data_IF_139255637463
#
_entry.id   IF_139255637463
#
_cell.length_a   1.000
_cell.length_b   1.000
_cell.length_c   1.000
_cell.angle_alpha   90.00
_cell.angle_beta   90.00
_cell.angle_gamma   90.00
#
_symmetry.space_group_name_H-M   'P 1'
#
loop_
_entity.id
_entity.type
_entity.pdbx_description
1 polymer ?
#
# COMPACT_ATOMS: atom_id res chain seq x y z
N UNK A 1 -0.66 45.87 12.26
CA UNK A 1 -1.61 46.77 11.81
C UNK A 1 -2.67 45.92 11.30
N UNK A 2 -2.95 44.80 10.38
CA UNK A 2 -3.71 44.23 9.80
C UNK A 2 -4.48 43.14 10.99
N UNK A 3 -3.83 42.87 11.85
CA UNK A 3 -3.90 41.66 12.68
C UNK A 3 -5.08 42.98 13.75
N UNK A 4 -4.33 43.63 14.24
CA UNK A 4 -5.49 44.89 15.02
C UNK A 4 -6.71 45.15 14.45
N UNK A 5 -6.68 45.83 13.35
CA UNK A 5 -7.99 46.21 12.36
C UNK A 5 -9.08 44.74 12.45
N UNK A 6 -8.22 43.79 12.40
CA UNK A 6 -8.76 42.56 12.22
C UNK A 6 -9.68 42.23 10.94
N UNK A 7 -8.53 42.42 9.70
CA UNK A 7 -8.66 42.82 8.62
C UNK A 7 -9.18 41.44 8.02
N UNK A 8 -8.94 40.25 8.11
CA UNK A 8 -8.91 39.00 7.61
C UNK A 8 -10.08 38.02 8.24
N UNK A 9 -10.66 39.08 9.61
CA UNK A 9 -11.34 37.83 10.22
C UNK A 9 -12.93 37.68 9.12
N UNK A 10 -13.16 36.23 8.81
CA UNK A 10 -14.12 36.03 8.44
C UNK A 10 -15.11 36.49 9.42
N UNK A 11 -16.46 36.72 9.04
CA UNK A 11 -17.76 36.37 9.88
C UNK A 11 -19.16 36.22 8.97
N UNK A 12 -19.96 35.54 9.91
CA UNK A 12 -20.93 34.84 8.64
C UNK A 12 -22.03 35.69 8.70
N UNK A 13 -22.08 36.01 6.99
CA UNK A 13 -22.59 37.10 5.96
C UNK A 13 -23.34 36.60 5.11
N UNK A 14 -24.39 36.69 4.98
CA UNK A 14 -25.59 35.72 4.36
C UNK A 14 -25.99 36.00 2.87
N UNK A 15 -25.40 37.52 2.82
CA UNK A 15 -25.59 38.29 1.77
C UNK A 15 -24.50 38.49 0.93
N UNK A 16 -23.13 37.99 1.45
CA UNK A 16 -22.18 38.04 0.60
C UNK A 16 -21.76 36.18 -0.03
N UNK A 17 -21.27 36.34 -1.18
CA UNK A 17 -21.12 35.01 -1.54
C UNK A 17 -19.89 34.43 -1.02
N UNK A 18 -19.81 33.20 -0.32
CA UNK A 18 -18.74 32.48 0.07
C UNK A 18 -17.61 32.05 -0.64
N UNK A 19 -16.16 31.87 -0.59
CA UNK A 19 -15.07 31.93 -0.50
C UNK A 19 -14.54 30.89 0.28
N UNK A 20 -14.16 29.56 0.35
CA UNK A 20 -13.17 29.01 1.64
C UNK A 20 -12.10 28.77 0.76
N UNK A 21 -11.11 29.33 1.33
CA UNK A 21 -9.89 29.40 0.62
C UNK A 21 -8.83 27.68 1.52
N UNK A 22 -7.99 26.90 0.83
CA UNK A 22 -7.43 25.94 1.71
C UNK A 22 -6.07 26.09 1.33
N UNK A 23 -5.15 25.63 2.45
CA UNK A 23 -4.08 25.19 2.37
C UNK A 23 -3.44 24.51 3.30
N UNK A 24 -1.96 23.47 3.04
CA UNK A 24 -1.98 22.24 4.12
C UNK A 24 -1.53 23.10 5.25
N UNK A 25 -1.97 22.83 6.46
CA UNK A 25 -1.70 22.59 7.78
C UNK A 25 -0.33 22.10 8.06
N UNK A 26 1.05 22.95 8.36
CA UNK A 26 2.15 22.40 8.06
C UNK A 26 2.10 21.65 9.81
N UNK A 27 3.13 20.62 9.47
CA UNK A 27 3.55 20.08 10.75
C UNK A 27 4.45 20.73 11.41
N UNK A 28 4.52 20.50 13.05
CA UNK A 28 5.53 21.30 13.85
C UNK A 28 6.31 20.46 14.00
N UNK A 29 7.20 19.77 13.12
CA UNK A 29 8.64 19.35 13.47
C UNK A 29 9.55 20.43 13.79
N UNK A 30 9.66 21.39 13.41
CA UNK A 30 10.66 22.70 13.61
C UNK A 30 10.38 23.82 12.99
N UNK A 31 11.32 24.46 11.96
CA UNK A 31 11.22 25.55 11.54
C UNK A 31 10.46 25.67 9.86
N UNK A 32 9.51 26.56 9.37
CA UNK A 32 9.25 26.64 8.56
C UNK A 32 10.17 26.53 7.52
N UNK A 33 10.24 26.63 6.13
CA UNK A 33 10.91 26.06 5.23
C UNK A 33 10.38 27.08 3.68
N UNK A 34 11.21 27.13 2.43
CA UNK A 34 10.57 27.98 1.70
C UNK A 34 9.55 26.60 0.77
N UNK A 35 9.67 25.64 1.00
CA UNK A 35 8.60 24.57 0.63
C UNK A 35 7.29 25.19 1.36
N UNK A 36 7.11 25.65 2.59
CA UNK A 36 5.56 26.10 2.94
C UNK A 36 5.44 27.13 2.04
N UNK A 37 6.06 27.99 1.92
CA UNK A 37 6.09 28.74 0.99
C UNK A 37 5.46 29.08 -0.32
N UNK A 38 6.24 27.83 -0.76
CA UNK A 38 5.46 27.39 -2.23
C UNK A 38 4.04 26.71 -2.40
N UNK A 39 3.61 25.95 -1.18
CA UNK A 39 2.38 25.63 -1.09
C UNK A 39 1.23 26.78 -0.63
N UNK A 40 2.15 27.68 0.08
CA UNK A 40 0.83 28.67 1.15
C UNK A 40 0.84 29.81 0.10
N UNK A 41 1.90 29.93 -0.72
CA UNK A 41 1.27 31.31 -1.59
C UNK A 41 0.40 31.55 -2.58
N UNK A 42 0.17 30.51 -3.53
CA UNK A 42 -0.56 30.80 -4.68
C UNK A 42 -2.14 30.02 -4.17
N UNK A 43 -2.26 29.82 -2.45
CA UNK A 43 -3.23 29.70 -2.02
C UNK A 43 -3.51 30.75 -1.29
N UNK A 44 -2.90 31.91 -1.01
CA UNK A 44 -3.22 33.45 -0.23
C UNK A 44 -3.63 34.20 -1.53
N UNK A 45 -2.53 34.16 -2.62
CA UNK A 45 -2.86 34.87 -3.82
C UNK A 45 -4.27 34.90 -4.83
N UNK A 46 -4.87 33.79 -4.38
CA UNK A 46 -6.21 33.25 -4.52
C UNK A 46 -7.73 34.12 -3.56
N UNK A 47 -6.71 33.50 -2.39
CA UNK A 47 -7.60 34.06 -1.32
C UNK A 47 -7.84 35.60 -1.47
N UNK A 48 -6.96 36.69 -1.47
CA UNK A 48 -6.83 37.84 -1.81
C UNK A 48 -7.45 38.87 -2.73
N UNK A 49 -7.24 37.65 -3.50
CA UNK A 49 -8.28 38.08 -4.82
C UNK A 49 -9.73 38.02 -4.91
N UNK A 50 -10.22 36.99 -4.54
CA UNK A 50 -11.84 36.27 -4.02
C UNK A 50 -11.67 37.98 -3.23
N UNK A 51 -11.39 37.61 -2.42
CA UNK A 51 -11.85 39.07 -0.80
C UNK A 51 -11.72 40.49 -1.82
N UNK A 52 -11.03 41.04 -2.46
CA UNK A 52 -10.98 42.00 -3.60
C UNK A 52 -12.29 41.79 -4.34
N UNK A 53 -12.53 41.04 -5.34
CA UNK A 53 -14.13 40.59 -5.85
C UNK A 53 -15.49 40.92 -4.77
N UNK A 54 -15.06 41.11 -3.54
CA UNK A 54 -15.98 41.00 -2.87
C UNK A 54 -16.88 39.86 -1.80
N UNK A 55 -16.02 38.60 -2.35
CA UNK A 55 -16.28 37.17 -1.64
C UNK A 55 -16.27 37.80 0.03
N UNK A 56 -16.69 36.83 0.46
CA UNK A 56 -16.66 36.65 2.38
C UNK A 56 -15.90 35.72 1.93
N UNK A 57 -14.25 35.64 2.66
CA UNK A 57 -13.68 34.65 2.21
C UNK A 57 -13.03 34.09 3.79
N UNK A 58 -12.86 32.30 4.08
CA UNK A 58 -12.77 32.14 4.90
C UNK A 58 -11.30 31.68 4.47
N UNK A 59 -10.42 32.04 5.05
CA UNK A 59 -8.65 31.59 4.89
C UNK A 59 -7.95 30.87 6.46
N UNK A 60 -8.85 30.10 7.18
CA UNK A 60 -8.44 29.61 8.15
C UNK A 60 -6.16 28.74 7.89
N UNK A 61 -5.83 28.80 9.28
CA UNK A 61 -4.77 28.26 9.51
C UNK A 61 -4.55 26.74 10.60
N UNK A 62 -3.56 26.33 10.86
CA UNK A 62 -3.50 25.50 12.20
C UNK A 62 -2.03 24.59 11.68
N UNK A 63 -2.28 23.64 12.39
CA UNK A 63 -1.54 22.66 12.95
C UNK A 63 -1.31 20.83 12.73
N UNK A 64 -1.18 20.17 11.91
CA UNK A 64 -1.11 18.97 12.07
C UNK A 64 -0.23 18.64 13.18
N UNK A 65 -1.10 18.41 14.62
CA UNK A 65 0.42 18.52 15.61
C UNK A 65 0.40 16.75 16.08
N UNK A 66 -0.37 16.24 15.85
CA UNK A 66 0.24 14.64 16.96
C UNK A 66 1.38 13.52 15.42
N UNK A 67 1.86 12.93 16.40
CA UNK A 67 2.36 11.68 15.62
C UNK A 67 3.53 11.39 16.41
N UNK A 68 3.99 10.52 15.37
CA UNK A 68 5.60 10.21 15.57
C UNK A 68 7.04 10.92 15.70
N UNK A 69 7.10 12.02 14.55
CA UNK A 69 7.81 12.89 14.47
C UNK A 69 8.21 13.51 15.56
N UNK A 70 6.83 14.55 16.11
CA UNK A 70 7.43 14.79 17.44
C UNK A 70 7.61 14.15 19.07
N UNK A 71 6.87 12.99 18.59
CA UNK A 71 7.50 12.47 20.14
C UNK A 71 8.81 11.91 19.87
N UNK A 72 9.12 11.47 18.43
CA UNK A 72 10.85 11.14 18.77
C UNK A 72 11.52 12.43 18.92
N UNK A 73 11.80 13.28 18.30
CA UNK A 73 12.48 14.60 18.52
C UNK A 73 12.23 15.17 20.17
N UNK A 74 11.14 14.62 20.84
CA UNK A 74 11.10 15.05 22.38
C UNK A 74 11.50 13.75 22.85
N UNK A 75 11.36 12.84 22.58
CA UNK A 75 12.97 11.73 22.84
C UNK A 75 13.94 12.08 23.11
N UNK A 76 14.55 12.32 21.83
CA UNK A 76 15.88 12.41 21.33
C UNK A 76 15.90 14.12 22.25
N UNK A 77 15.77 14.76 22.39
CA UNK A 77 15.66 15.95 23.44
C UNK A 77 15.65 15.75 24.77
N UNK A 78 15.34 14.60 25.50
CA UNK A 78 14.53 14.67 26.67
C UNK A 78 13.36 15.55 27.06
N UNK A 79 13.09 16.39 26.45
CA UNK A 79 11.49 16.95 26.65
C UNK A 79 10.22 16.38 26.26
N UNK A 80 9.44 16.57 27.21
CA UNK A 80 7.65 16.29 27.13
C UNK A 80 7.26 16.56 25.50
N UNK A 81 6.30 15.51 24.95
CA UNK A 81 6.15 15.87 23.57
C UNK A 81 5.26 17.30 23.38
N UNK A 82 4.25 17.52 24.12
CA UNK A 82 3.26 18.39 24.28
C UNK A 82 4.14 19.68 23.82
N UNK A 83 5.25 19.87 25.20
CA UNK A 83 5.93 20.93 25.43
C UNK A 83 6.73 21.37 23.85
N UNK A 84 7.03 20.28 23.51
CA UNK A 84 8.02 20.33 22.31
C UNK A 84 7.12 20.95 20.94
N UNK A 85 5.93 20.49 21.02
CA UNK A 85 5.13 20.18 19.78
C UNK A 85 4.36 22.08 20.13
N UNK A 86 3.93 22.19 21.09
CA UNK A 86 3.35 24.21 21.96
C UNK A 86 4.32 24.70 21.14
N UNK A 87 5.40 24.93 21.89
CA UNK A 87 6.80 25.70 21.48
C UNK A 87 7.09 25.81 20.01
N UNK A 88 6.76 24.57 19.06
CA UNK A 88 7.48 24.79 17.61
C UNK A 88 5.97 25.43 17.17
N UNK A 89 4.85 25.04 17.52
CA UNK A 89 3.55 25.96 16.90
C UNK A 89 3.70 27.36 17.19
N UNK A 90 3.86 27.70 17.95
CA UNK A 90 4.32 28.78 18.56
C UNK A 90 5.01 30.26 17.93
N UNK A 91 6.32 28.85 17.49
CA UNK A 91 7.31 29.70 16.60
C UNK A 91 6.80 29.84 15.22
N UNK A 92 6.11 28.60 14.26
CA UNK A 92 5.73 28.74 13.38
C UNK A 92 4.58 29.93 13.03
N UNK A 93 3.71 29.85 14.18
CA UNK A 93 2.77 30.97 13.99
C UNK A 93 3.94 32.60 13.37
N UNK A 94 4.63 32.73 14.54
CA UNK A 94 4.91 33.98 14.17
C UNK A 94 5.58 33.89 12.49
N UNK A 95 6.38 32.87 12.70
CA UNK A 95 7.40 32.74 10.78
C UNK A 95 5.95 32.85 9.90
N UNK A 96 4.66 32.77 10.29
CA UNK A 96 3.53 32.71 9.43
C UNK A 96 3.04 33.92 9.03
N UNK A 97 2.91 34.77 10.66
CA UNK A 97 2.69 36.04 10.98
C UNK A 97 3.64 37.03 9.92
N UNK A 98 5.06 36.77 9.09
CA UNK A 98 5.93 37.61 9.24
C UNK A 98 5.97 37.53 7.64
N UNK A 99 5.17 36.08 6.97
CA UNK A 99 4.88 36.49 5.38
C UNK A 99 4.07 37.14 5.35
N UNK A 100 3.06 37.27 6.23
CA UNK A 100 1.90 37.98 5.97
C UNK A 100 0.76 37.62 5.34
N UNK A 101 0.91 36.92 5.29
CA UNK A 101 -0.45 35.58 4.76
C UNK A 101 -1.99 36.30 5.10
N UNK A 102 -2.80 35.92 4.84
CA UNK A 102 -4.36 36.57 5.22
C UNK A 102 -5.18 35.44 5.50
N UNK A 103 -4.26 35.05 6.89
CA UNK A 103 -4.77 33.76 7.34
C UNK A 103 -5.48 34.31 8.41
N UNK A 104 -7.05 33.54 8.78
CA UNK A 104 -8.18 33.66 10.07
C UNK A 104 -7.50 33.52 11.27
N UNK A 105 -6.96 34.25 11.92
CA UNK A 105 -6.28 33.31 13.25
C UNK A 105 -6.90 33.55 14.12
N UNK A 106 -8.14 34.02 14.52
CA UNK A 106 -9.25 32.95 15.22
C UNK A 106 -10.08 31.96 14.80
N UNK A 107 -9.88 31.46 13.78
CA UNK A 107 -10.41 30.10 13.29
C UNK A 107 -9.12 29.46 13.17
N UNK A 108 -8.27 29.04 13.87
CA UNK A 108 -6.95 28.43 13.64
C UNK A 108 -7.42 27.06 14.19
N UNK A 109 -6.59 25.84 13.50
CA UNK A 109 -6.95 24.67 14.24
C UNK A 109 -5.71 23.90 14.39
N UNK A 110 -5.73 23.21 15.52
CA UNK A 110 -4.52 22.55 16.63
C UNK A 110 -5.22 21.36 16.45
N UNK A 111 -4.85 20.13 15.72
CA UNK A 111 -5.24 19.20 15.94
C UNK A 111 -5.19 18.28 16.79
N UNK A 112 -3.56 18.35 17.97
CA UNK A 112 -3.69 17.80 19.33
C UNK A 112 -4.37 18.88 20.63
N UNK A 113 -4.95 19.72 19.73
CA UNK A 113 -5.61 20.51 21.26
C UNK A 113 -7.17 19.63 21.47
N UNK A 114 -8.16 19.73 22.52
CA UNK A 114 -9.06 18.91 22.90
C UNK A 114 -10.41 19.47 22.03
N UNK A 115 -10.40 20.76 21.95
CA UNK A 115 -11.27 21.82 21.11
C UNK A 115 -11.26 21.03 19.82
N UNK A 116 -9.85 20.38 19.27
CA UNK A 116 -9.81 19.41 17.68
C UNK A 116 -10.39 18.40 17.78
N UNK A 117 -9.50 17.54 17.99
CA UNK A 117 -9.80 16.12 18.43
C UNK A 117 -11.06 15.17 19.17
N UNK A 118 -11.55 16.35 19.94
CA UNK A 118 -13.07 15.88 20.31
C UNK A 118 -14.16 15.57 18.60
N UNK A 119 -13.76 15.77 17.95
CA UNK A 119 -14.54 16.09 16.29
C UNK A 119 -14.10 14.32 15.94
N UNK A 120 -12.63 14.37 15.96
CA UNK A 120 -11.85 12.99 15.22
C UNK A 120 -12.61 12.05 16.16
N UNK A 121 -12.68 12.09 18.15
CA UNK A 121 -13.72 11.08 18.45
C UNK A 121 -14.92 10.81 18.21
N UNK A 122 -15.68 12.14 17.94
CA UNK A 122 -17.13 11.89 17.56
C UNK A 122 -17.53 11.46 16.06
N UNK A 123 -16.37 11.93 14.62
CA UNK A 123 -16.75 11.05 13.68
C UNK A 123 -16.18 9.30 13.82
N UNK A 124 -15.25 9.00 14.71
CA UNK A 124 -14.92 7.25 15.02
C UNK A 124 -16.30 6.82 15.66
N UNK A 125 -16.94 7.56 16.29
CA UNK A 125 -18.06 6.99 17.27
C UNK A 125 -19.40 7.03 15.99
N UNK A 126 -19.37 8.04 15.50
CA UNK A 126 -20.29 7.64 14.16
C UNK A 126 -19.58 6.56 13.19
N UNK A 127 -18.66 6.53 12.99
CA UNK A 127 -18.23 5.48 12.04
C UNK A 127 -19.02 3.98 13.09
N UNK A 128 -18.39 3.76 14.06
CA UNK A 128 -18.63 2.67 14.80
C UNK A 128 -19.88 2.46 15.23
N UNK A 129 -21.15 3.21 15.08
CA UNK A 129 -22.82 3.14 15.21
C UNK A 129 -22.71 2.90 13.79
N UNK A 130 -22.51 3.33 12.87
CA UNK A 130 -22.76 2.74 11.46
C UNK A 130 -21.96 1.83 10.87
N UNK A 131 -21.16 0.58 11.85
CA UNK A 131 -20.80 -0.40 11.64
C UNK A 131 -19.64 -0.25 10.56
N UNK A 132 -19.23 0.60 9.99
CA UNK A 132 -17.91 1.08 9.52
C UNK A 132 -16.35 0.78 9.81
N UNK A 133 -16.56 1.41 11.26
CA UNK A 133 -15.41 1.38 12.56
C UNK A 133 -15.69 -0.67 12.92
N UNK A 134 -14.82 -0.97 13.15
CA UNK A 134 -14.82 -2.92 13.49
C UNK A 134 -13.50 -2.83 13.84
N UNK A 135 -13.79 -4.12 14.79
CA UNK A 135 -12.47 -4.82 15.75
C UNK A 135 -11.93 -6.15 14.73
N UNK A 136 -10.64 -6.04 14.48
CA UNK A 136 -10.28 -7.45 13.68
C UNK A 136 -9.01 -7.84 14.40
N UNK A 137 -8.65 -9.35 14.65
CA UNK A 137 -6.95 -9.14 14.50
C UNK A 137 -6.17 -9.53 12.92
N UNK A 138 -5.20 -8.69 12.97
CA UNK A 138 -4.61 -9.22 12.37
C UNK A 138 -2.61 -8.87 12.68
N UNK A 139 -1.88 -9.38 11.74
CA UNK A 139 -0.56 -9.21 11.51
C UNK A 139 0.19 -7.79 11.91
N UNK A 140 0.85 -7.68 12.83
CA UNK A 140 1.68 -6.35 12.86
C UNK A 140 2.92 -6.46 13.09
N UNK A 141 3.87 -5.27 12.74
CA UNK A 141 5.05 -4.90 13.01
C UNK A 141 5.24 -4.47 14.43
N UNK A 142 5.76 -5.68 15.34
CA UNK A 142 5.94 -5.52 16.75
C UNK A 142 7.56 -5.55 17.32
N UNK A 143 7.50 -4.68 18.25
CA UNK A 143 9.21 -4.46 18.49
C UNK A 143 8.93 -5.23 20.14
N UNK A 144 10.15 -6.24 20.02
CA UNK A 144 9.90 -6.64 21.83
C UNK A 144 10.58 -5.71 22.67
N UNK A 145 11.46 -5.19 22.37
CA UNK A 145 12.11 -4.14 23.48
C UNK A 145 11.54 -2.67 23.56
N UNK A 146 11.00 -2.29 22.87
CA UNK A 146 10.24 -1.22 23.12
C UNK A 146 8.91 -1.42 23.88
N UNK A 147 8.28 -2.33 23.85
CA UNK A 147 6.65 -3.45 23.63
C UNK A 147 5.92 -2.57 22.86
N UNK A 148 5.81 -2.16 21.46
CA UNK A 148 4.46 -1.41 21.34
C UNK A 148 5.10 -2.02 19.29
N UNK A 149 3.38 -1.63 19.13
CA UNK A 149 3.84 -1.75 17.70
C UNK A 149 4.14 -0.94 16.68
N UNK A 150 4.75 -1.16 15.44
CA UNK A 150 5.35 -0.27 14.94
C UNK A 150 4.27 0.25 13.27
N UNK A 151 4.95 1.42 12.90
CA UNK A 151 4.14 1.60 11.10
C UNK A 151 5.71 0.91 10.95
N UNK A 152 4.88 0.86 9.39
CA UNK A 152 6.26 0.25 8.03
C UNK A 152 6.93 1.52 7.98
N UNK A 153 7.16 2.92 8.32
CA UNK A 153 8.49 3.48 7.91
C UNK A 153 9.07 3.54 9.34
N UNK A 154 8.71 2.56 10.30
CA UNK A 154 9.84 2.97 11.56
C UNK A 154 10.44 1.44 11.50
N UNK A 155 10.19 0.36 10.61
CA UNK A 155 11.29 -0.82 10.70
C UNK A 155 12.18 -0.89 9.53
N UNK A 156 13.65 -0.72 9.73
CA UNK A 156 14.56 -0.42 9.10
C UNK A 156 15.18 -1.47 8.95
N UNK A 157 16.24 -1.26 7.89
CA UNK A 157 16.79 -2.04 6.98
C UNK A 157 16.52 -3.37 6.28
N UNK A 158 16.71 -4.44 5.75
CA UNK A 158 16.72 -5.56 5.10
C UNK A 158 16.36 -6.55 6.17
N UNK A 159 17.30 -6.49 7.29
CA UNK A 159 17.09 -7.56 8.79
C UNK A 159 15.78 -7.07 9.42
N UNK A 160 15.02 -5.51 8.79
CA UNK A 160 13.69 -5.22 10.15
C UNK A 160 14.10 -5.29 11.07
N UNK A 161 14.58 -4.13 11.52
CA UNK A 161 14.76 -4.05 12.96
C UNK A 161 14.53 -2.98 13.01
N UNK A 162 13.64 -2.12 14.39
CA UNK A 162 12.75 -1.19 15.07
C UNK A 162 13.98 -0.05 14.79
N UNK A 163 12.96 1.23 14.09
CA UNK A 163 14.12 2.62 14.26
C UNK A 163 14.81 3.39 15.62
N UNK A 164 14.46 2.99 17.21
CA UNK A 164 14.26 3.31 18.18
C UNK A 164 15.70 2.56 18.64
N UNK A 165 15.41 1.09 18.80
CA UNK A 165 16.37 0.26 19.73
C UNK A 165 17.13 -0.68 18.70
N UNK A 166 16.84 -0.53 17.44
CA UNK A 166 17.60 -1.43 16.58
C UNK A 166 16.98 -3.08 17.04
N UNK A 167 16.35 -3.51 17.70
CA UNK A 167 16.01 -4.49 17.78
C UNK A 167 15.12 -5.35 16.54
N UNK A 168 15.74 -6.68 16.17
CA UNK A 168 14.80 -7.25 15.32
C UNK A 168 13.00 -7.26 15.48
N UNK A 169 12.67 -6.55 14.70
CA UNK A 169 11.10 -7.10 14.69
C UNK A 169 10.30 -8.63 14.28
N UNK A 170 9.41 -8.31 14.91
CA UNK A 170 8.50 -9.65 14.67
C UNK A 170 6.89 -9.39 14.41
N UNK A 171 6.59 -9.98 13.46
CA UNK A 171 5.09 -10.29 13.01
C UNK A 171 4.10 -10.63 14.62
N UNK A 172 2.97 -10.18 15.00
CA UNK A 172 2.45 -10.25 16.36
C UNK A 172 0.91 -10.29 15.70
N UNK A 173 0.08 -10.82 15.68
CA UNK A 173 -1.64 -11.10 15.90
C UNK A 173 -1.86 -10.05 17.05
N UNK A 174 -2.50 -9.24 16.15
CA UNK A 174 -2.93 -7.88 17.65
C UNK A 174 -4.41 -7.28 17.06
N UNK A 175 -5.63 -7.37 17.93
CA UNK A 175 -6.91 -6.77 17.46
C UNK A 175 -6.08 -5.46 17.66
N UNK A 176 -6.82 -4.60 16.17
CA UNK A 176 -7.21 -3.33 15.72
C UNK A 176 -7.73 -3.42 15.24
N UNK A 177 -8.04 -1.99 14.42
CA UNK A 177 -9.50 -0.87 14.28
C UNK A 177 -8.92 -0.73 13.05
N UNK A 178 -10.15 -1.55 12.55
CA UNK A 178 -10.16 -1.32 10.68
C UNK A 178 -11.62 -0.45 10.32
N UNK A 179 -11.13 0.46 8.93
CA UNK A 179 -12.28 0.85 8.30
C UNK A 179 -12.59 0.18 7.46
N UNK A 180 -13.87 -0.27 6.75
CA UNK A 180 -14.93 -0.83 5.71
C UNK A 180 -14.23 0.52 4.45
N UNK A 181 -13.33 0.98 4.35
CA UNK A 181 -13.20 1.59 3.37
C UNK A 181 -13.62 1.00 1.79
N UNK A 182 -13.33 -0.10 1.60
CA UNK A 182 -13.85 -0.83 0.30
C UNK A 182 -15.30 -1.37 0.06
N UNK A 183 -16.08 -0.63 1.32
CA UNK A 183 -17.18 -0.86 0.73
C UNK A 183 -17.68 0.45 0.09
N UNK A 184 -17.32 1.59 0.09
CA UNK A 184 -17.36 2.83 -0.58
C UNK A 184 -16.52 2.36 -2.13
N UNK A 185 -15.97 1.31 -2.74
CA UNK A 185 -14.89 1.57 -3.64
C UNK A 185 -15.62 2.21 -5.12
N UNK A 186 -17.16 1.58 -5.46
CA UNK A 186 -17.96 1.46 -6.52
C UNK A 186 -17.99 3.49 -6.53
N UNK A 187 -18.61 3.76 -5.15
CA UNK A 187 -18.87 5.38 -5.34
C UNK A 187 -17.49 6.21 -5.27
N UNK A 188 -16.57 5.64 -5.03
CA UNK A 188 -15.43 6.34 -4.93
C UNK A 188 -14.68 6.60 -6.46
N UNK A 189 -15.84 6.11 -7.77
CA UNK A 189 -15.03 5.81 -9.11
C UNK A 189 -16.13 6.51 -9.61
N UNK A 190 -17.26 6.70 -8.70
CA UNK A 190 -18.50 7.81 -9.69
C UNK A 190 -17.72 9.18 -9.53
N UNK A 191 -17.32 9.85 -10.39
CA UNK A 191 -16.95 11.54 -10.41
C UNK A 191 -18.11 12.26 -11.12
N UNK A 192 -19.38 11.75 -11.03
CA UNK A 192 -20.40 12.65 -11.80
C UNK A 192 -20.55 14.41 -11.51
N UNK A 193 -20.66 14.25 -9.40
CA UNK A 193 -21.13 14.94 -8.93
C UNK A 193 -19.59 15.98 -8.57
N UNK A 194 -18.60 15.34 -9.18
CA UNK A 194 -17.25 16.34 -8.56
C UNK A 194 -16.60 16.94 -9.94
N UNK A 195 -16.49 17.87 -9.88
CA UNK A 195 -15.56 18.75 -10.91
C UNK A 195 -13.94 18.50 -10.64
N UNK A 196 -13.44 17.08 -11.21
CA UNK A 196 -12.33 16.99 -10.64
C UNK A 196 -11.41 16.90 -11.83
N UNK A 197 -9.83 17.30 -11.52
CA UNK A 197 -9.04 17.79 -13.12
C UNK A 197 -8.64 15.68 -13.53
N UNK A 198 -8.96 16.04 -14.53
CA UNK A 198 -8.62 14.06 -15.53
C UNK A 198 -7.85 13.81 -14.61
N UNK A 199 -6.65 14.24 -14.13
CA UNK A 199 -5.32 13.79 -13.95
C UNK A 199 -5.29 13.16 -12.81
N UNK A 200 -6.57 13.42 -11.44
CA UNK A 200 -7.07 13.37 -10.05
C UNK A 200 -7.70 12.04 -10.27
N UNK A 201 -8.63 12.11 -11.38
CA UNK A 201 -9.60 11.11 -11.44
C UNK A 201 -9.23 10.15 -12.39
N UNK A 202 -8.03 10.19 -12.87
CA UNK A 202 -7.67 8.91 -13.66
C UNK A 202 -6.46 8.33 -13.00
N UNK A 203 -5.79 8.87 -11.54
CA UNK A 203 -4.85 8.35 -10.04
C UNK A 203 -5.72 7.72 -9.60
N UNK A 204 -7.38 8.33 -9.02
CA UNK A 204 -7.97 7.39 -8.27
C UNK A 204 -8.60 6.28 -8.77
N UNK A 205 -9.11 6.07 -10.19
CA UNK A 205 -9.17 5.21 -11.19
C UNK A 205 -8.31 3.98 -10.59
N UNK A 206 -7.26 4.01 -10.98
CA UNK A 206 -5.76 3.59 -11.48
C UNK A 206 -5.56 2.88 -9.64
N UNK A 207 -5.50 3.52 -8.70
CA UNK A 207 -5.55 3.38 -7.21
C UNK A 207 -6.57 2.02 -6.95
N UNK A 208 -8.02 2.76 -7.09
CA UNK A 208 -9.34 1.51 -6.56
C UNK A 208 -9.19 0.29 -7.67
N UNK A 209 -9.28 0.45 -8.90
CA UNK A 209 -9.54 -0.10 -9.61
C UNK A 209 -10.60 -1.36 -9.17
N UNK A 210 -11.07 -1.89 -10.41
CA UNK A 210 -11.86 -2.99 -10.45
C UNK A 210 -11.23 -4.19 -11.32
N UNK A 211 -10.86 -5.52 -10.69
CA UNK A 211 -10.46 -6.74 -11.91
C UNK A 211 -12.00 -7.89 -11.83
N UNK A 212 -12.40 -7.90 -12.24
CA UNK A 212 -13.41 -9.81 -12.24
C UNK A 212 -12.83 -10.85 -12.75
N UNK A 213 -12.67 -11.71 -11.91
CA UNK A 213 -12.10 -12.91 -11.89
C UNK A 213 -12.77 -14.27 -11.50
N UNK A 214 -12.43 -15.40 -11.40
CA UNK A 214 -13.03 -16.61 -11.25
C UNK A 214 -12.17 -17.56 -10.23
N UNK A 215 -12.55 -18.07 -9.05
CA UNK A 215 -12.06 -19.01 -8.39
C UNK A 215 -12.15 -20.24 -8.60
N UNK A 216 -11.13 -20.72 -9.05
CA UNK A 216 -10.92 -22.20 -9.29
C UNK A 216 -10.16 -22.69 -8.69
N UNK A 217 -11.14 -24.27 -8.39
CA UNK A 217 -10.70 -25.33 -7.69
C UNK A 217 -9.80 -26.50 -8.06
N UNK A 218 -8.92 -26.63 -7.66
CA UNK A 218 -7.39 -27.59 -7.77
C UNK A 218 -8.05 -28.95 -6.78
N UNK A 219 -7.56 -30.11 -7.24
CA UNK A 219 -7.37 -30.81 -6.06
C UNK A 219 -5.76 -31.01 -5.96
N UNK A 220 -5.11 -31.60 -4.62
CA UNK A 220 -3.92 -32.40 -4.10
C UNK A 220 -4.26 -33.74 -4.52
N UNK A 221 -3.15 -34.56 -4.51
CA UNK A 221 -3.15 -35.75 -4.77
C UNK A 221 -3.59 -36.90 -3.79
N UNK A 222 -3.96 -35.77 -2.67
CA UNK A 222 -4.46 -36.32 -1.71
C UNK A 222 -5.60 -35.96 -1.28
N UNK A 223 -6.48 -35.27 -2.53
CA UNK A 223 -8.00 -34.73 -2.62
C UNK A 223 -8.51 -33.42 -2.31
N UNK A 224 -7.61 -32.46 -1.53
CA UNK A 224 -8.16 -31.27 -0.34
C UNK A 224 -7.94 -30.87 -1.64
N UNK A 225 -8.43 -29.72 -1.19
CA UNK A 225 -9.48 -28.78 -2.07
C UNK A 225 -8.71 -27.41 -1.80
N UNK A 226 -7.34 -27.22 -3.26
CA UNK A 226 -6.94 -25.76 -3.22
C UNK A 226 -7.44 -24.99 -4.14
N UNK A 227 -7.98 -23.65 -3.61
CA UNK A 227 -8.66 -22.80 -4.52
C UNK A 227 -8.26 -22.05 -4.57
N UNK A 228 -7.94 -21.15 -6.42
CA UNK A 228 -7.08 -20.05 -6.45
C UNK A 228 -7.99 -19.43 -7.28
N UNK A 229 -7.87 -17.74 -7.06
CA UNK A 229 -8.27 -17.00 -8.04
C UNK A 229 -7.42 -16.48 -8.99
N UNK A 230 -8.27 -16.12 -10.13
CA UNK A 230 -7.82 -15.69 -11.26
C UNK A 230 -8.27 -14.88 -12.14
N UNK A 231 -8.30 -13.54 -12.29
CA UNK A 231 -8.62 -12.53 -13.66
C UNK A 231 -8.28 -13.45 -14.83
N UNK A 232 -7.73 -14.97 -15.15
CA UNK A 232 -7.32 -15.25 -16.65
C UNK A 232 -7.69 -16.39 -16.16
N UNK A 233 -8.83 -16.83 -16.14
CA UNK A 233 -9.67 -18.26 -16.59
C UNK A 233 -9.10 -18.81 -17.47
N UNK A 234 -9.13 -18.39 -18.68
CA UNK A 234 -8.92 -18.40 -20.13
C UNK A 234 -7.34 -19.18 -20.06
N UNK A 235 -6.51 -19.59 -19.34
CA UNK A 235 -4.98 -19.74 -19.50
C UNK A 235 -5.12 -20.71 -18.35
N UNK A 236 -6.13 -21.31 -18.13
CA UNK A 236 -5.96 -22.69 -16.70
C UNK A 236 -5.70 -23.82 -17.73
N UNK A 237 -5.37 -24.08 -18.91
CA UNK A 237 -4.68 -25.44 -20.14
C UNK A 237 -3.17 -25.35 -19.81
N UNK A 238 -2.66 -23.61 -19.72
CA UNK A 238 -1.19 -23.68 -19.67
C UNK A 238 -0.47 -23.80 -18.33
N UNK A 239 -1.31 -24.05 -16.97
CA UNK A 239 -1.20 -23.98 -15.93
C UNK A 239 -0.30 -24.81 -15.89
N UNK A 240 0.87 -24.94 -15.84
CA UNK A 240 2.38 -26.34 -15.39
C UNK A 240 2.78 -26.09 -13.82
N UNK A 241 2.56 -25.35 -13.05
CA UNK A 241 2.93 -25.72 -11.38
C UNK A 241 1.99 -24.74 -10.65
N UNK A 242 1.71 -25.17 -9.47
CA UNK A 242 1.04 -24.19 -8.25
C UNK A 242 1.95 -23.72 -7.64
N UNK A 243 1.73 -22.45 -6.98
CA UNK A 243 2.47 -21.77 -6.24
C UNK A 243 1.20 -20.99 -5.00
N UNK A 244 1.87 -21.82 -3.79
CA UNK A 244 1.60 -21.57 -2.19
C UNK A 244 2.14 -20.80 -1.60
N UNK A 245 1.27 -19.45 -1.22
CA UNK A 245 1.56 -18.70 0.01
C UNK A 245 2.41 -19.61 1.25
N UNK A 246 4.05 -18.69 1.62
CA UNK A 246 4.59 -19.79 2.36
C UNK A 246 3.94 -20.17 3.79
N UNK A 247 2.87 -19.00 4.15
CA UNK A 247 2.08 -19.23 5.95
C UNK A 247 0.44 -19.43 4.98
N UNK A 248 0.39 -20.47 3.83
CA UNK A 248 -0.73 -21.19 3.56
C UNK A 248 -1.09 -22.11 4.53
N UNK A 249 -2.30 -22.49 4.93
CA UNK A 249 -2.12 -23.51 5.85
C UNK A 249 -2.44 -25.32 5.30
N UNK A 250 -2.40 -25.11 4.09
CA UNK A 250 -2.14 -26.04 3.62
C UNK A 250 -0.82 -27.17 3.25
N UNK A 251 -0.03 -25.61 3.29
CA UNK A 251 1.53 -25.85 3.23
C UNK A 251 2.20 -26.91 4.42
N UNK A 252 1.29 -27.21 5.28
CA UNK A 252 2.00 -27.89 6.82
C UNK A 252 1.02 -29.53 6.13
N UNK A 253 -0.25 -29.35 5.96
CA UNK A 253 -0.52 -30.86 5.48
C UNK A 253 -0.02 -31.20 5.00
N UNK A 254 0.15 -30.43 3.16
CA UNK A 254 0.66 -31.15 1.87
C UNK A 254 2.41 -31.23 1.76
N UNK A 255 2.87 -31.30 2.62
CA UNK A 255 4.37 -31.11 2.83
C UNK A 255 4.61 -32.71 3.12
N UNK A 256 5.06 -32.96 2.18
CA UNK A 256 5.86 -34.84 2.05
C UNK A 256 7.09 -34.67 3.54
N UNK A 257 7.17 -35.78 4.31
CA UNK A 257 8.29 -36.13 5.05
C UNK A 257 9.68 -35.79 4.54
N UNK A 258 10.03 -35.96 3.56
CA UNK A 258 11.43 -35.43 2.39
C UNK A 258 11.42 -34.03 2.48
N UNK A 259 10.76 -33.31 2.15
CA UNK A 259 10.61 -31.74 1.82
C UNK A 259 10.44 -31.39 3.54
N UNK A 260 9.93 -31.35 4.77
CA UNK A 260 9.44 -31.06 4.97
C UNK A 260 10.68 -29.99 5.41
N UNK A 261 11.60 -30.30 6.06
CA UNK A 261 12.84 -29.86 6.65
C UNK A 261 13.25 -28.56 6.00
N UNK A 262 13.13 -28.55 4.29
CA UNK A 262 13.58 -27.24 3.81
C UNK A 262 12.28 -26.45 3.46
N UNK A 263 10.93 -27.14 3.55
CA UNK A 263 9.91 -26.09 3.65
C UNK A 263 10.03 -25.31 5.08
N UNK A 264 10.22 -25.75 6.03
CA UNK A 264 10.54 -25.36 7.40
C UNK A 264 11.09 -24.14 6.87
N UNK A 265 11.91 -24.41 6.72
CA UNK A 265 13.70 -23.55 6.32
C UNK A 265 13.15 -22.10 5.85
N UNK A 266 12.20 -22.26 4.51
CA UNK A 266 11.98 -21.34 3.45
C UNK A 266 10.63 -20.45 4.29
N UNK A 267 9.66 -21.20 4.52
CA UNK A 267 8.75 -20.71 5.72
C UNK A 267 8.73 -18.99 6.82
N UNK A 268 10.48 -19.93 7.31
CA UNK A 268 10.72 -19.30 8.36
C UNK A 268 11.86 -17.67 7.74
N UNK A 269 12.36 -18.28 6.45
CA UNK A 269 12.78 -17.42 5.95
C UNK A 269 11.61 -16.16 5.19
N UNK A 270 10.44 -16.66 4.42
CA UNK A 270 9.77 -15.60 4.17
C UNK A 270 9.23 -14.26 4.67
N UNK A 271 8.77 -15.42 6.38
CA UNK A 271 8.09 -14.79 7.22
C UNK A 271 8.85 -13.78 8.00
N UNK A 272 9.97 -13.07 7.44
CA UNK A 272 10.89 -11.85 7.74
C UNK A 272 10.78 -11.33 6.96
N UNK A 273 10.18 -11.52 5.87
CA UNK A 273 10.60 -10.33 4.80
C UNK A 273 9.24 -9.49 4.55
N UNK A 274 9.39 -7.91 3.93
CA UNK A 274 7.98 -7.84 3.54
C UNK A 274 7.64 -7.77 2.87
N UNK A 275 5.85 -7.83 2.34
CA UNK A 275 5.65 -7.49 1.63
C UNK A 275 5.38 -6.77 0.59
N UNK A 276 6.78 -6.04 0.81
CA UNK A 276 6.97 -5.31 -0.56
C UNK A 276 8.28 -6.05 -0.99
N UNK A 277 8.96 -5.99 -0.65
CA UNK A 277 10.57 -7.25 -0.54
C UNK A 277 10.20 -8.56 -1.17
N UNK A 278 8.97 -8.66 -1.06
CA UNK A 278 8.36 -9.97 -1.55
C UNK A 278 7.77 -10.00 -2.98
N UNK A 279 7.42 -8.78 -3.01
CA UNK A 279 6.57 -8.12 -4.37
C UNK A 279 7.34 -7.36 -5.50
N UNK A 280 8.85 -7.37 -4.89
CA UNK A 280 9.87 -6.43 -5.54
C UNK A 280 10.22 -7.46 -7.16
N UNK A 281 10.66 -6.97 -7.95
CA UNK A 281 10.41 -7.50 -9.30
C UNK A 281 12.12 -7.45 -9.43
N UNK A 282 12.61 -7.38 -8.92
CA UNK A 282 14.55 -6.31 -9.02
C UNK A 282 14.71 -7.99 -8.29
N UNK A 283 14.47 -8.76 -7.61
CA UNK A 283 14.74 -9.70 -6.79
C UNK A 283 14.36 -11.23 -7.63
N UNK A 284 15.58 -12.10 -7.70
CA UNK A 284 15.31 -13.73 -8.28
C UNK A 284 14.29 -14.30 -7.68
N UNK A 285 13.03 -14.96 -8.48
CA UNK A 285 12.16 -15.66 -7.52
C UNK A 285 12.74 -16.53 -7.35
N UNK A 286 12.69 -16.98 -5.89
CA UNK A 286 12.77 -18.18 -5.08
C UNK A 286 11.23 -19.04 -4.57
N UNK A 287 11.79 -20.42 -4.42
CA UNK A 287 10.89 -21.48 -3.44
C UNK A 287 11.21 -22.79 -3.28
N UNK A 288 10.13 -23.55 -3.13
CA UNK A 288 10.73 -24.87 -2.20
C UNK A 288 9.68 -25.74 -3.06
N UNK A 289 9.74 -26.81 -3.50
CA UNK A 289 8.76 -27.89 -3.90
C UNK A 289 8.61 -28.53 -2.94
N UNK A 290 7.19 -28.54 -2.37
CA UNK A 290 6.89 -29.59 -1.28
C UNK A 290 6.38 -30.99 -1.23
N UNK A 291 7.04 -31.76 -2.64
CA UNK A 291 6.82 -32.64 -2.45
C UNK A 291 5.99 -33.56 -3.25
N UNK A 292 4.01 -32.87 -3.35
CA UNK A 292 3.39 -33.38 -4.16
C UNK A 292 2.58 -32.45 -5.15
N UNK A 293 1.52 -32.86 -5.75
CA UNK A 293 1.04 -31.88 -7.39
C UNK A 293 -0.59 -31.80 -6.92
N UNK A 294 -0.87 -30.95 -7.62
CA UNK A 294 -2.00 -30.49 -7.83
C UNK A 294 -2.57 -31.29 -8.70
N UNK A 295 -3.82 -31.62 -9.38
CA UNK A 295 -4.59 -32.10 -10.99
C UNK A 295 -5.47 -31.05 -10.90
N UNK A 296 -4.85 -30.54 -12.26
CA UNK A 296 -5.56 -29.51 -13.27
C UNK A 296 -7.04 -30.03 -13.31
N UNK A 297 -7.85 -29.11 -13.10
CA UNK A 297 -9.31 -29.50 -13.26
C UNK A 297 -9.57 -29.39 -14.92
N UNK A 298 -9.08 -28.85 -15.42
CA UNK A 298 -9.68 -28.80 -17.49
C UNK A 298 -8.88 -29.90 -18.14
N UNK A 299 -7.65 -30.17 -17.81
CA UNK A 299 -6.79 -31.19 -18.81
C UNK A 299 -6.51 -32.81 -17.96
N UNK A 300 -7.22 -32.71 -16.55
CA UNK A 300 -6.55 -33.83 -15.49
C UNK A 300 -4.57 -34.06 -15.32
N UNK A 301 -4.50 -32.87 -15.97
CA UNK A 301 -2.66 -32.88 -15.55
C UNK A 301 -1.90 -32.55 -14.22
N UNK A 302 -1.46 -33.41 -13.75
CA UNK A 302 -0.56 -33.19 -12.22
C UNK A 302 0.59 -32.30 -12.40
N UNK A 303 0.45 -31.14 -11.80
CA UNK A 303 1.22 -29.69 -11.73
C UNK A 303 2.12 -29.93 -9.92
N UNK A 304 3.13 -29.35 -10.43
CA UNK A 304 4.06 -29.69 -8.88
C UNK A 304 3.49 -28.56 -7.97
N UNK A 305 3.39 -28.30 -6.75
CA UNK A 305 3.12 -28.01 -5.70
C UNK A 305 3.93 -26.97 -5.03
N UNK A 306 4.65 -25.74 -5.29
CA UNK A 306 5.56 -24.73 -4.48
C UNK A 306 4.99 -24.13 -3.10
N UNK A 307 5.84 -23.36 -2.57
CA UNK A 307 5.91 -22.33 -2.06
C UNK A 307 6.76 -20.94 -2.20
N UNK A 308 6.06 -19.72 -2.49
CA UNK A 308 7.00 -18.85 -3.06
C UNK A 308 6.72 -17.65 -2.68
N UNK A 309 7.87 -17.13 -2.43
CA UNK A 309 7.65 -15.77 -1.42
C UNK A 309 6.91 -14.32 -2.12
N UNK A 310 6.74 -14.50 -3.14
CA UNK A 310 5.91 -13.70 -4.11
C UNK A 310 4.15 -13.49 -4.10
N UNK A 311 3.78 -14.75 -3.42
CA UNK A 311 2.76 -15.40 -3.02
C UNK A 311 2.16 -14.58 -2.00
N UNK A 312 0.99 -14.10 -1.64
CA UNK A 312 0.36 -13.29 -0.42
C UNK A 312 -0.67 -14.18 -0.11
N UNK A 313 -0.55 -14.72 0.89
CA UNK A 313 -2.17 -14.54 1.78
C UNK A 313 -3.01 -13.23 1.71
N UNK A 314 -2.43 -12.27 1.70
CA UNK A 314 -3.43 -10.85 1.83
C UNK A 314 -4.20 -10.44 0.54
N UNK A 315 -3.71 -11.19 -0.68
CA UNK A 315 -4.25 -11.57 -2.42
C UNK A 315 -4.84 -12.96 -2.57
N UNK A 316 -6.06 -12.88 -3.17
CA UNK A 316 -7.05 -13.50 -3.56
C UNK A 316 -7.17 -14.97 -2.11
N UNK A 317 -6.83 -16.07 -2.52
CA UNK A 317 -6.79 -17.34 -1.79
C UNK A 317 -5.83 -17.67 -0.97
N UNK A 318 -4.51 -16.77 -1.06
CA UNK A 318 -2.89 -16.79 -1.00
C UNK A 318 -2.67 -18.67 -1.68
N UNK A 319 -3.49 -18.67 -2.73
CA UNK A 319 -2.70 -20.49 -3.45
C UNK A 319 -2.92 -19.35 -5.31
N UNK A 320 -2.18 -19.90 -6.27
CA UNK A 320 -2.07 -19.46 -7.34
C UNK A 320 -1.38 -20.65 -8.56
N UNK A 321 -2.84 -20.67 -9.30
CA UNK A 321 -2.38 -21.10 -10.61
C UNK A 321 -0.94 -20.79 -11.68
N UNK A 322 0.01 -21.07 -11.86
CA UNK A 322 1.40 -20.57 -12.57
C UNK A 322 1.26 -20.65 -13.86
N UNK A 323 1.21 -19.67 -14.71
CA UNK A 323 0.86 -19.92 -16.46
C UNK A 323 2.32 -19.30 -16.85
N UNK A 324 3.16 -19.89 -16.77
CA UNK A 324 4.75 -19.28 -17.28
C UNK A 324 4.43 -18.81 -18.89
N UNK A 325 3.52 -18.95 -19.64
CA UNK A 325 3.53 -18.51 -20.69
C UNK A 325 2.88 -17.50 -20.78
N UNK A 326 2.01 -16.60 -19.98
CA UNK A 326 1.46 -15.68 -20.11
C UNK A 326 1.15 -15.15 -18.33
N UNK A 327 2.23 -14.98 -17.56
CA UNK A 327 2.60 -14.18 -16.52
C UNK A 327 4.30 -14.03 -16.45
N UNK A 328 4.88 -12.82 -16.56
CA UNK A 328 6.25 -12.79 -16.38
C UNK A 328 7.16 -13.04 -15.00
N UNK A 329 6.43 -13.08 -14.05
CA UNK A 329 6.94 -13.73 -12.93
C UNK A 329 6.89 -15.34 -12.79
N UNK A 330 5.75 -15.70 -13.49
CA UNK A 330 5.88 -17.31 -13.74
C UNK A 330 7.04 -17.77 -14.33
N UNK A 331 7.05 -17.11 -15.52
CA UNK A 331 8.36 -17.47 -16.77
C UNK A 331 9.47 -17.49 -16.18
N UNK A 332 9.86 -15.95 -14.88
CA UNK A 332 10.90 -16.27 -14.52
C UNK A 332 11.23 -17.67 -13.82
N UNK A 333 10.25 -17.95 -12.32
CA UNK A 333 10.25 -18.60 -11.26
C UNK A 333 10.36 -20.56 -12.63
N UNK A 334 9.88 -20.38 -13.84
CA UNK A 334 9.82 -21.37 -14.58
C UNK A 334 10.79 -21.89 -15.41
N UNK A 335 11.63 -20.95 -15.39
CA UNK A 335 12.96 -21.03 -16.10
C UNK A 335 13.86 -21.25 -15.00
N UNK A 336 13.85 -20.75 -13.91
CA UNK A 336 15.16 -20.46 -12.55
C UNK A 336 15.27 -22.21 -12.29
N UNK A 337 13.62 -23.64 -12.11
CA UNK A 337 13.62 -24.38 -11.64
C UNK A 337 13.11 -25.47 -12.70
N UNK A 338 13.34 -25.01 -13.83
CA UNK A 338 13.23 -25.99 -15.53
C UNK A 338 12.29 -26.27 -15.44
N UNK A 339 10.94 -25.38 -14.85
CA UNK A 339 9.08 -26.22 -15.05
C UNK A 339 9.36 -26.00 -16.60
N UNK A 340 7.73 -26.14 -16.75
CA UNK A 340 7.34 -26.54 -18.30
C UNK A 340 6.89 -25.14 -18.74
N UNK A 341 6.79 -24.66 -19.52
CA UNK A 341 6.29 -23.67 -20.19
C UNK A 341 5.13 -23.67 -21.73
N UNK A 342 3.89 -23.73 -21.46
CA UNK A 342 2.62 -24.28 -22.42
C UNK A 342 1.95 -22.89 -22.60
N UNK A 343 2.07 -22.29 -23.72
CA UNK A 343 1.27 -21.30 -24.68
C UNK A 343 0.05 -21.86 -24.75
N UNK A 344 -0.77 -21.07 -24.39
CA UNK A 344 -2.24 -21.43 -24.67
C UNK A 344 -3.00 -20.22 -25.13
N UNK A 345 -2.91 -19.58 -25.43
CA UNK A 345 -3.50 -18.51 -26.09
C UNK A 345 -2.65 -17.76 -27.36
N UNK A 346 -3.14 -17.86 -28.52
CA UNK A 346 -2.68 -17.47 -29.80
C UNK A 346 -2.36 -16.22 -29.89
N UNK A 347 -1.47 -15.70 -30.33
CA UNK A 347 -0.54 -14.13 -30.65
C UNK A 347 -1.26 -13.61 -31.90
N UNK A 348 -1.93 -12.35 -31.82
CA UNK A 348 -2.53 -11.66 -33.20
C UNK A 348 -1.43 -12.20 -34.61
N UNK A 349 -0.39 -12.38 -34.45
CA UNK A 349 0.98 -12.35 -35.22
C UNK A 349 0.57 -14.09 -35.70
N UNK A 350 -0.17 -15.26 -35.23
CA UNK A 350 -0.54 -16.08 -35.71
C UNK A 350 0.99 -17.35 -35.17
N UNK A 351 2.08 -16.60 -34.29
CA UNK A 351 3.09 -16.92 -33.85
C UNK A 351 3.19 -17.93 -32.85
N UNK A 352 2.51 -19.44 -32.69
CA UNK A 352 2.36 -19.83 -31.74
C UNK A 352 3.79 -21.02 -31.44
N UNK A 353 4.34 -20.35 -30.38
CA UNK A 353 5.87 -21.81 -30.17
C UNK A 353 5.92 -22.08 -28.99
N UNK A 354 5.98 -23.25 -28.56
CA UNK A 354 6.36 -23.59 -27.05
C UNK A 354 7.93 -23.70 -26.78
N UNK A 355 8.00 -23.05 -25.72
CA UNK A 355 9.46 -23.38 -24.95
C UNK A 355 10.07 -24.89 -24.97
N UNK A 356 11.37 -24.97 -25.40
CA UNK A 356 12.51 -25.86 -24.74
C UNK A 356 12.97 -25.72 -23.20
N UNK A 357 12.86 -26.75 -22.03
CA UNK A 357 13.54 -26.44 -20.97
C UNK A 357 14.86 -26.94 -20.57
N UNK A 358 15.51 -25.53 -19.40
CA UNK A 358 16.35 -25.45 -18.92
C UNK A 358 17.41 -26.37 -19.25
N UNK A 359 18.56 -25.99 -20.22
CA UNK A 359 19.72 -26.82 -20.37
C UNK A 359 20.52 -25.41 -21.35
N UNK A 360 19.93 -25.07 -22.11
CA UNK A 360 20.57 -23.79 -23.13
C UNK A 360 20.68 -22.63 -22.55
N UNK A 361 20.61 -22.37 -21.02
CA UNK A 361 20.56 -20.53 -20.66
C UNK A 361 21.45 -20.39 -19.93
N UNK A 362 22.42 -20.34 -21.01
CA UNK A 362 23.83 -19.35 -20.55
C UNK A 362 23.78 -17.72 -20.89
N UNK A 363 22.74 -17.29 -21.30
CA UNK A 363 22.70 -15.92 -21.89
C UNK A 363 21.87 -14.84 -20.94
N UNK A 364 21.21 -15.45 -19.92
CA UNK A 364 20.31 -14.58 -19.81
C UNK A 364 18.94 -14.48 -20.34
N UNK A 365 17.85 -13.84 -19.53
CA UNK A 365 16.35 -13.80 -19.57
C UNK A 365 16.10 -13.32 -21.13
N UNK A 366 16.50 -12.43 -21.20
CA UNK A 366 16.45 -11.76 -22.90
C UNK A 366 16.46 -12.37 -23.62
N UNK A 367 17.59 -13.01 -23.75
CA UNK A 367 18.79 -13.90 -24.81
C UNK A 367 17.46 -14.85 -25.01
N UNK A 368 17.34 -15.72 -23.97
CA UNK A 368 16.69 -16.54 -23.60
C UNK A 368 15.08 -16.59 -24.47
N UNK A 369 14.60 -15.60 -24.54
CA UNK A 369 13.02 -14.97 -24.96
C UNK A 369 13.52 -14.34 -26.31
N UNK A 370 14.32 -14.05 -26.86
CA UNK A 370 14.54 -14.24 -28.09
C UNK A 370 14.67 -15.01 -28.88
N UNK A 371 15.64 -15.75 -28.33
CA UNK A 371 16.14 -17.20 -28.76
C UNK A 371 14.57 -18.35 -28.87
N UNK A 372 13.57 -18.10 -27.77
CA UNK A 372 12.34 -19.01 -28.10
C UNK A 372 11.35 -18.12 -29.06
N UNK A 373 11.91 -17.24 -29.74
CA UNK A 373 10.97 -16.56 -30.79
C UNK A 373 10.16 -15.51 -29.63
N UNK A 374 10.09 -14.99 -28.79
CA UNK A 374 8.97 -13.99 -28.12
C UNK A 374 9.87 -13.17 -28.63
N UNK A 375 9.21 -11.70 -28.34
CA UNK A 375 9.23 -10.18 -28.93
C UNK A 375 8.69 -9.65 -27.90
N UNK A 376 9.82 -8.80 -26.97
CA UNK A 376 9.27 -8.04 -26.05
C UNK A 376 9.35 -6.71 -26.53
N UNK A 377 8.71 -5.31 -26.29
CA UNK A 377 9.42 -4.28 -26.19
C UNK A 377 10.08 -3.81 -25.05
N UNK A 378 11.55 -3.86 -25.22
CA UNK A 378 11.96 -2.63 -23.75
C UNK A 378 11.23 -1.91 -23.77
N UNK A 379 10.76 -1.38 -22.48
CA UNK A 379 10.12 -0.08 -22.24
C UNK A 379 11.48 0.67 -21.39
N UNK A 380 12.40 1.58 -22.31
CA UNK A 380 13.03 2.35 -21.71
C UNK A 380 12.08 3.67 -20.94
N UNK A 381 12.34 3.75 -19.84
CA UNK A 381 11.99 4.56 -18.62
C UNK A 381 12.54 5.66 -19.35
#
# INVERSE_FOLDING_TARGET
RWEADSLYRSVVDPEKTKHYAMTMLPYPSGDLHIGHWYAMAPSDVRARYMRMRGYNVLFPMGFDAFGLPAENAAIERGVHPHTWTMSNIEKMQRQLRTMGAMFDWEREAISCLPGYYRWSEWFFLKFYEAGIAYRAAAPVDFCPQCNTTLAREQVWGEDRHCERCHTPVIKKDLEQWFFRITSYADELLDFSEIDWPERVQAMQTKWIHRTEGADVVFKSEEGDDIVVYTTRPDTLWGATFMVLAPEHPLVEKLVTPNQRAQVNAYVAQAGRQTEIERLSTEKDKTGVYIGTDAINPVNGAHIPIWIADYVMMTYGTGAIMAVPAHDERDFEFALQYGLPIIPVIDRPDGVTKSYVPAGEMEDGLATALKKAGFSFKETQE
#
